data_IF_545106939182
#
_entry.id   IF_545106939182
#
_cell.length_a   1.000
_cell.length_b   1.000
_cell.length_c   1.000
_cell.angle_alpha   90.00
_cell.angle_beta   90.00
_cell.angle_gamma   90.00
#
_symmetry.space_group_name_H-M   'P 1'
#
loop_
_entity.id
_entity.type
_entity.pdbx_description
1 polymer ?
#
# COMPACT_ATOMS: atom_id res chain seq x y z
N UNK A 1 -11.99 19.67 -27.50
CA UNK A 1 -12.67 19.07 -26.26
C UNK A 1 -12.98 17.43 -25.54
N UNK A 2 -12.36 16.81 -26.93
CA UNK A 2 -12.31 14.97 -26.41
C UNK A 2 -11.14 14.93 -25.27
N UNK A 3 -10.28 15.80 -25.21
CA UNK A 3 -9.19 15.64 -24.17
C UNK A 3 -9.57 15.28 -22.88
N UNK A 4 -10.32 16.48 -22.49
CA UNK A 4 -10.64 17.17 -21.34
C UNK A 4 -11.92 15.63 -20.93
N UNK A 5 -13.01 15.23 -21.63
CA UNK A 5 -13.73 14.46 -21.86
C UNK A 5 -13.20 13.20 -21.23
N UNK A 6 -12.14 12.49 -22.23
CA UNK A 6 -11.03 11.02 -21.78
C UNK A 6 -10.61 11.61 -20.15
N UNK A 7 -10.09 12.47 -19.60
CA UNK A 7 -9.93 12.82 -18.52
C UNK A 7 -10.69 12.67 -17.42
N UNK A 8 -11.52 12.99 -17.56
CA UNK A 8 -13.10 13.11 -16.71
C UNK A 8 -13.93 11.25 -16.50
N UNK A 9 -13.46 10.95 -17.76
CA UNK A 9 -13.95 9.59 -18.07
C UNK A 9 -13.03 8.50 -16.88
N UNK A 10 -11.86 8.62 -17.14
CA UNK A 10 -10.45 7.87 -16.12
C UNK A 10 -10.85 8.17 -14.69
N UNK A 11 -10.59 9.60 -14.66
CA UNK A 11 -10.47 9.98 -13.81
C UNK A 11 -12.65 9.14 -12.58
N UNK A 12 -13.48 8.79 -13.87
CA UNK A 12 -14.78 8.45 -12.85
C UNK A 12 -14.45 6.97 -12.41
N UNK A 13 -13.66 6.31 -13.73
CA UNK A 13 -13.13 4.80 -13.54
C UNK A 13 -12.04 4.59 -12.65
N UNK A 14 -11.51 5.47 -12.21
CA UNK A 14 -10.77 5.83 -11.23
C UNK A 14 -11.26 5.55 -9.67
N UNK A 15 -12.28 6.08 -9.46
CA UNK A 15 -12.88 6.66 -8.35
C UNK A 15 -14.29 5.96 -8.14
N UNK A 16 -14.74 5.37 -9.07
CA UNK A 16 -15.55 3.77 -8.77
C UNK A 16 -14.77 2.74 -8.16
N UNK A 17 -13.91 2.29 -8.42
CA UNK A 17 -12.88 1.63 -7.86
C UNK A 17 -12.89 1.63 -6.23
N UNK A 18 -12.74 0.27 -5.73
CA UNK A 18 -12.71 0.23 -4.40
C UNK A 18 -11.28 0.77 -3.89
N UNK A 19 -10.07 0.33 -4.63
CA UNK A 19 -8.78 0.64 -4.58
C UNK A 19 -8.55 2.32 -4.84
N UNK A 20 -9.11 2.73 -5.87
CA UNK A 20 -8.84 4.21 -6.48
C UNK A 20 -9.48 4.66 -4.83
N UNK A 21 -10.61 4.61 -4.53
CA UNK A 21 -10.82 5.29 -3.03
C UNK A 21 -9.54 5.24 -2.04
N UNK A 22 -9.51 3.74 -1.95
CA UNK A 22 -8.28 3.45 -0.53
C UNK A 22 -7.54 4.41 -0.81
N UNK A 23 -6.41 4.58 -1.62
CA UNK A 23 -5.44 5.16 -2.11
C UNK A 23 -5.61 6.79 -2.28
N UNK A 24 -6.90 7.00 -2.50
CA UNK A 24 -7.16 8.43 -2.73
C UNK A 24 -7.42 9.15 -0.84
N UNK A 25 -8.37 8.67 -0.67
CA UNK A 25 -8.23 8.65 0.97
C UNK A 25 -6.80 8.33 2.00
N UNK A 26 -5.52 8.05 1.43
CA UNK A 26 -4.42 7.56 1.70
C UNK A 26 -3.87 8.93 1.60
N UNK A 27 -3.92 9.47 0.33
CA UNK A 27 -2.91 10.64 -0.25
C UNK A 27 -3.76 11.51 0.63
N UNK A 28 -5.04 11.99 0.74
CA UNK A 28 -5.56 12.74 2.18
C UNK A 28 -4.97 12.81 3.09
N UNK A 29 -5.21 11.43 3.31
CA UNK A 29 -4.72 11.37 5.27
C UNK A 29 -3.40 12.29 5.16
N UNK A 30 -2.38 11.72 4.63
CA UNK A 30 -0.99 12.12 4.70
C UNK A 30 -0.75 13.57 4.42
N UNK A 31 -1.37 14.05 3.25
CA UNK A 31 -1.56 15.61 3.40
C UNK A 31 -1.59 16.44 4.42
N UNK A 32 -2.92 15.48 4.32
CA UNK A 32 -3.51 16.33 5.68
C UNK A 32 -2.61 16.50 7.54
N UNK A 33 -1.89 15.23 6.99
CA UNK A 33 -0.95 15.04 8.55
C UNK A 33 0.35 15.79 8.28
N UNK A 34 1.12 16.21 6.75
CA UNK A 34 1.67 17.47 6.63
C UNK A 34 1.77 18.76 6.94
N UNK A 35 0.53 18.83 6.17
CA UNK A 35 -0.40 20.37 6.67
C UNK A 35 -0.26 20.69 7.96
N UNK A 36 -0.92 19.24 8.76
CA UNK A 36 -1.00 19.90 10.09
C UNK A 36 0.29 20.44 11.00
N UNK A 37 1.60 18.97 10.58
CA UNK A 37 2.65 19.26 11.43
C UNK A 37 3.39 20.64 10.35
N UNK A 38 3.50 21.12 9.18
CA UNK A 38 4.02 21.92 9.23
C UNK A 38 3.51 23.14 9.63
N UNK A 39 2.07 23.38 9.93
CA UNK A 39 1.73 24.15 10.96
C UNK A 39 2.02 24.34 12.35
N UNK A 40 2.17 22.90 13.21
CA UNK A 40 2.42 22.87 14.30
C UNK A 40 3.98 23.26 14.44
N UNK A 41 5.09 23.16 14.17
CA UNK A 41 6.23 23.45 13.37
C UNK A 41 6.18 24.99 13.40
N UNK A 42 5.64 25.74 12.45
CA UNK A 42 5.92 27.17 12.64
C UNK A 42 5.13 27.72 14.14
N UNK A 43 4.10 27.31 14.55
CA UNK A 43 3.38 27.54 15.53
C UNK A 43 3.92 27.50 17.09
N UNK A 44 5.24 26.72 16.90
CA UNK A 44 6.35 25.96 17.89
C UNK A 44 5.19 25.52 19.31
N UNK A 45 4.69 24.77 18.61
CA UNK A 45 3.48 24.28 19.86
C UNK A 45 3.26 25.21 20.87
N UNK A 46 2.81 26.14 20.61
CA UNK A 46 1.62 26.52 21.31
C UNK A 46 0.42 26.81 21.35
N UNK A 47 0.17 26.09 22.22
CA UNK A 47 -1.73 25.44 22.26
C UNK A 47 -2.12 26.96 23.10
N UNK A 48 -1.86 27.67 22.03
CA UNK A 48 -3.26 29.34 22.23
C UNK A 48 -4.27 28.77 21.40
N UNK A 49 -5.62 29.57 21.71
CA UNK A 49 -6.85 28.99 21.50
C UNK A 49 -6.96 30.37 20.41
N UNK A 50 -5.79 30.56 19.85
CA UNK A 50 -5.51 30.91 18.79
C UNK A 50 -6.82 30.41 17.34
N UNK A 51 -7.17 31.05 16.40
CA UNK A 51 -7.93 30.04 14.66
C UNK A 51 -6.79 29.78 14.33
N UNK A 52 -5.46 29.82 14.56
CA UNK A 52 -4.37 28.99 13.61
C UNK A 52 -4.25 27.38 14.14
N UNK A 53 -4.56 27.28 15.50
CA UNK A 53 -4.46 25.84 16.43
C UNK A 53 -5.75 25.24 16.09
N UNK A 54 -7.12 26.01 15.67
CA UNK A 54 -8.16 25.23 15.27
C UNK A 54 -8.45 24.72 13.97
N UNK A 55 -7.82 25.50 12.94
CA UNK A 55 -7.05 24.98 11.88
C UNK A 55 -6.02 23.69 11.98
N UNK A 56 -5.04 23.59 12.63
CA UNK A 56 -4.54 22.16 12.93
C UNK A 56 -5.40 21.05 13.28
N UNK A 57 -6.36 21.46 14.18
CA UNK A 57 -7.03 19.91 15.02
C UNK A 57 -7.88 20.01 13.68
N UNK A 58 -8.83 20.86 12.71
CA UNK A 58 -9.13 20.36 11.48
C UNK A 58 -8.47 19.52 10.85
N UNK A 59 -7.13 19.85 10.46
CA UNK A 59 -6.52 18.73 9.56
C UNK A 59 -5.91 17.32 9.81
N UNK A 60 -5.76 17.42 11.61
CA UNK A 60 -5.73 16.18 12.50
C UNK A 60 -6.68 15.46 12.33
N UNK A 61 -7.73 15.94 12.38
CA UNK A 61 -9.38 15.19 12.01
C UNK A 61 -9.87 14.83 10.55
N UNK A 62 -9.39 15.28 9.98
CA UNK A 62 -9.59 15.02 8.54
C UNK A 62 -8.37 13.67 7.89
N UNK A 63 -7.28 14.52 8.71
CA UNK A 63 -6.28 12.92 8.11
C UNK A 63 -7.18 11.46 9.11
N UNK A 64 -7.56 11.39 10.40
CA UNK A 64 -7.69 10.52 10.99
C UNK A 64 -9.24 10.05 10.98
N UNK A 65 -10.17 10.87 10.27
CA UNK A 65 -11.37 10.63 9.49
C UNK A 65 -10.94 9.43 8.45
N UNK A 66 -10.32 10.41 6.93
CA UNK A 66 -9.63 9.49 5.89
C UNK A 66 -9.05 8.26 6.48
N UNK A 67 -8.46 8.14 7.32
CA UNK A 67 -7.50 6.74 7.90
C UNK A 67 -8.70 6.20 8.08
N UNK A 68 -9.74 6.46 9.16
CA UNK A 68 -10.74 5.56 9.20
C UNK A 68 -11.55 5.06 7.92
N UNK A 69 -12.00 5.50 6.96
CA UNK A 69 -12.41 5.74 6.11
C UNK A 69 -11.70 4.22 5.19
N UNK A 70 -10.65 4.52 5.27
CA UNK A 70 -9.95 3.22 4.65
C UNK A 70 -10.12 1.90 5.18
N UNK A 71 -10.07 1.82 6.42
CA UNK A 71 -10.50 0.84 7.48
C UNK A 71 -11.76 0.30 6.53
N UNK A 72 -12.79 0.63 6.41
CA UNK A 72 -13.88 0.77 5.58
C UNK A 72 -13.80 0.31 4.50
N UNK A 73 -13.33 0.79 3.70
CA UNK A 73 -12.82 0.75 2.17
C UNK A 73 -12.28 -0.77 2.05
N UNK A 74 -11.63 -1.28 3.00
CA UNK A 74 -10.91 -2.84 3.00
C UNK A 74 -11.82 -3.92 3.21
N UNK A 75 -13.45 -3.73 3.12
CA UNK A 75 -13.95 -4.83 3.44
C UNK A 75 -13.59 -5.41 2.17
N UNK A 76 -13.74 -6.92 2.60
CA UNK A 76 -13.63 -7.98 2.19
C UNK A 76 -12.27 -8.30 1.57
N UNK A 77 -10.90 -7.16 1.96
CA UNK A 77 -9.69 -7.36 1.18
C UNK A 77 -9.55 -8.75 1.76
N UNK A 78 -9.42 -9.06 3.47
CA UNK A 78 -9.06 -10.17 3.90
C UNK A 78 -9.40 -11.79 3.37
N UNK A 79 -10.49 -11.60 2.74
CA UNK A 79 -10.99 -12.91 2.01
C UNK A 79 -10.37 -12.70 0.51
N UNK A 80 -10.09 -11.64 0.13
CA UNK A 80 -9.39 -11.54 -1.34
C UNK A 80 -8.06 -12.19 -1.17
N UNK A 81 -7.38 -11.56 -0.09
CA UNK A 81 -5.92 -11.82 0.31
C UNK A 81 -5.92 -13.82 1.08
N UNK A 82 -6.68 -14.17 1.66
CA UNK A 82 -7.36 -15.80 1.78
C UNK A 82 -7.47 -16.60 0.94
N UNK A 83 -8.29 -15.83 -0.32
CA UNK A 83 -8.20 -16.65 -1.94
C UNK A 83 -7.13 -16.78 -2.38
N UNK A 84 -6.15 -15.81 -2.90
CA UNK A 84 -4.97 -15.36 -3.38
C UNK A 84 -3.75 -16.72 -2.31
N UNK A 85 -3.78 -16.56 -1.03
CA UNK A 85 -2.95 -17.46 -0.28
C UNK A 85 -3.08 -18.67 -0.77
N UNK A 86 -4.65 -19.51 -0.73
CA UNK A 86 -4.90 -20.59 -1.16
C UNK A 86 -4.56 -21.14 -2.49
N UNK A 87 -4.59 -20.04 -3.78
CA UNK A 87 -3.87 -20.63 -4.75
C UNK A 87 -2.79 -20.55 -4.99
N UNK A 88 -2.24 -19.60 -4.15
CA UNK A 88 -0.30 -19.55 -4.60
C UNK A 88 -0.33 -21.19 -3.73
N UNK A 89 -0.73 -21.18 -2.55
CA UNK A 89 -0.23 -22.71 -1.87
C UNK A 89 -0.73 -24.16 -3.33
N UNK A 90 -1.95 -24.04 -3.76
CA UNK A 90 -2.46 -25.06 -4.70
C UNK A 90 -1.35 -25.70 -5.74
N UNK A 91 -0.88 -24.38 -6.45
CA UNK A 91 0.24 -24.22 -6.94
C UNK A 91 1.11 -24.89 -6.69
N UNK A 92 1.72 -24.71 -5.46
CA UNK A 92 2.47 -25.35 -5.20
C UNK A 92 2.65 -26.72 -4.68
N UNK A 93 1.26 -27.10 -4.52
CA UNK A 93 1.11 -28.58 -4.21
C UNK A 93 1.28 -29.26 -5.68
N UNK A 94 0.60 -28.74 -6.21
CA UNK A 94 0.59 -29.30 -8.16
C UNK A 94 1.63 -29.06 -8.88
N UNK A 95 2.61 -28.45 -8.04
CA UNK A 95 3.65 -28.32 -8.85
C UNK A 95 3.69 -27.82 -10.41
N UNK A 96 2.26 -26.40 -10.28
CA UNK A 96 2.00 -26.28 -11.75
C UNK A 96 2.61 -24.56 -11.36
N UNK A 97 3.27 -24.62 -12.27
CA UNK A 97 4.24 -22.92 -12.77
C UNK A 97 3.88 -22.95 -14.00
N UNK A 98 2.81 -21.85 -14.30
CA UNK A 98 2.60 -21.25 -15.07
C UNK A 98 2.98 -20.04 -15.97
N UNK A 99 4.22 -20.03 -15.42
CA UNK A 99 5.39 -18.69 -16.00
C UNK A 99 6.75 -19.31 -15.61
N UNK A 100 7.68 -19.04 -16.59
CA UNK A 100 8.77 -19.32 -15.97
C UNK A 100 9.49 -18.37 -15.22
N UNK A 101 9.09 -17.88 -14.98
CA UNK A 101 9.52 -16.78 -13.83
C UNK A 101 8.84 -16.95 -12.13
N UNK A 102 8.00 -17.92 -12.40
CA UNK A 102 7.69 -18.89 -10.97
C UNK A 102 8.09 -19.90 -10.56
N UNK A 103 9.32 -19.24 -9.47
CA UNK A 103 9.96 -20.64 -8.65
C UNK A 103 8.69 -21.09 -7.66
N UNK A 104 9.10 -22.04 -7.10
CA UNK A 104 8.76 -22.50 -5.83
C UNK A 104 8.97 -21.40 -4.43
N UNK A 105 10.06 -20.76 -4.47
CA UNK A 105 10.22 -19.66 -3.41
C UNK A 105 9.15 -18.44 -3.88
N UNK A 106 9.17 -18.19 -5.06
CA UNK A 106 8.16 -17.17 -5.43
C UNK A 106 6.60 -17.45 -4.65
N UNK A 107 6.51 -18.37 -4.77
CA UNK A 107 5.03 -18.92 -4.84
C UNK A 107 4.58 -18.89 -3.08
N UNK A 108 5.71 -19.23 -2.36
CA UNK A 108 6.06 -19.42 -0.65
C UNK A 108 5.85 -17.99 -0.43
N UNK A 109 6.91 -17.25 -0.97
CA UNK A 109 7.01 -15.74 -0.26
C UNK A 109 5.45 -14.90 -0.66
N UNK A 110 4.65 -15.30 -2.10
CA UNK A 110 3.62 -14.86 -2.36
C UNK A 110 2.33 -15.22 -1.65
N UNK A 111 2.36 -16.33 -0.97
CA UNK A 111 1.51 -16.52 0.24
C UNK A 111 1.61 -16.24 1.34
N UNK A 112 3.19 -15.98 1.87
CA UNK A 112 3.44 -15.43 3.03
C UNK A 112 2.96 -14.08 2.90
N UNK A 113 3.02 -13.52 1.81
CA UNK A 113 2.84 -11.75 1.64
C UNK A 113 1.22 -11.66 1.97
N UNK A 114 0.56 -12.56 1.48
CA UNK A 114 -0.81 -12.78 1.46
C UNK A 114 -1.62 -12.61 2.76
N UNK A 115 -0.36 -14.31 3.52
CA UNK A 115 -1.09 -13.68 5.00
C UNK A 115 -0.66 -12.81 5.79
N UNK A 116 0.07 -11.95 5.58
CA UNK A 116 0.56 -11.23 6.55
C UNK A 116 -0.64 -9.71 6.38
N UNK A 117 -0.89 -9.49 4.93
CA UNK A 117 -1.70 -8.85 4.93
C UNK A 117 -2.89 -8.23 4.87
N UNK A 118 -3.76 -10.21 5.01
CA UNK A 118 -4.89 -10.85 5.59
C UNK A 118 -4.68 -10.28 7.30
N UNK A 119 -3.82 -11.05 7.57
CA UNK A 119 -4.33 -10.45 9.25
C UNK A 119 -4.22 -9.07 9.47
N UNK A 120 -3.25 -8.22 8.94
CA UNK A 120 -3.12 -6.64 8.86
C UNK A 120 -4.58 -6.56 8.53
N UNK A 121 -5.56 -6.75 7.87
CA UNK A 121 -6.60 -5.72 7.33
C UNK A 121 -7.97 -6.70 8.34
N UNK A 122 -7.39 -7.72 8.84
CA UNK A 122 -8.47 -8.52 10.00
C UNK A 122 -8.54 -6.92 11.10
N UNK A 123 -7.06 -6.96 11.66
CA UNK A 123 -6.60 -6.20 12.76
C UNK A 123 -7.38 -4.88 12.46
N UNK A 124 -7.28 -4.35 11.12
CA UNK A 124 -7.56 -2.90 10.94
C UNK A 124 -9.56 -2.90 10.97
N UNK A 125 -9.96 -4.29 10.79
CA UNK A 125 -11.50 -4.04 11.39
C UNK A 125 -12.02 -4.35 12.54
N UNK A 126 -11.21 -5.02 13.46
CA UNK A 126 -11.44 -5.22 14.46
C UNK A 126 -10.94 -3.97 15.81
N UNK A 127 -10.10 -2.84 15.33
CA UNK A 127 -9.71 -1.65 15.76
C UNK A 127 -10.99 -0.77 14.78
N UNK A 128 -11.64 -0.59 13.48
CA UNK A 128 -12.88 -0.02 13.52
C UNK A 128 -14.14 -0.48 14.38
N UNK A 129 -14.45 -1.91 14.44
CA UNK A 129 -15.41 -1.94 15.48
C UNK A 129 -14.66 -1.50 16.97
N UNK A 130 -13.90 -1.38 17.20
CA UNK A 130 -13.74 -1.23 18.40
C UNK A 130 -13.84 0.27 18.70
N UNK A 131 -13.89 1.23 17.44
CA UNK A 131 -14.46 2.41 17.30
C UNK A 131 -15.37 2.74 17.09
N UNK A 132 -16.37 2.21 16.51
CA UNK A 132 -17.89 2.24 17.04
C UNK A 132 -18.47 1.80 18.08
N UNK A 133 -17.63 1.32 18.61
CA UNK A 133 -18.29 0.76 20.49
C UNK A 133 -18.84 -0.47 20.17
N UNK A 134 -18.87 -1.23 19.42
CA UNK A 134 -19.03 -2.76 19.12
C UNK A 134 -18.01 -3.59 19.97
N UNK A 135 -17.15 -2.80 19.91
CA UNK A 135 -15.76 -3.75 20.94
C UNK A 135 -15.53 -2.69 22.07
N UNK A 136 -15.91 -2.97 23.65
CA UNK A 136 -15.42 -2.18 24.73
C UNK A 136 -14.41 -2.12 24.96
N UNK A 137 -13.61 -3.11 24.73
CA UNK A 137 -12.55 -2.98 25.37
C UNK A 137 -11.44 -2.26 24.63
N UNK A 138 -11.09 -0.52 25.03
CA UNK A 138 -10.28 -0.12 24.16
C UNK A 138 -8.62 -0.35 24.45
N UNK A 139 -8.03 -0.78 25.39
CA UNK A 139 -6.93 -1.22 25.75
C UNK A 139 -6.68 -2.18 24.85
N UNK A 140 -7.24 -3.49 24.53
CA UNK A 140 -7.29 -4.45 23.46
C UNK A 140 -7.05 -3.49 21.91
N UNK A 141 -7.88 -3.03 21.83
CA UNK A 141 -8.12 -2.42 20.43
C UNK A 141 -6.44 -1.54 19.81
N UNK A 142 -6.30 -0.88 21.22
CA UNK A 142 -4.77 -0.10 20.84
C UNK A 142 -3.21 -1.47 20.68
N UNK A 143 -3.79 -2.31 21.28
CA UNK A 143 -2.75 -3.38 21.32
C UNK A 143 -2.86 -4.29 19.74
N UNK A 144 -4.24 -4.17 19.65
CA UNK A 144 -4.48 -4.98 18.21
C UNK A 144 -3.81 -3.99 17.07
N UNK A 145 -3.88 -2.60 17.23
CA UNK A 145 -3.73 -2.03 16.06
C UNK A 145 -2.33 -1.69 16.08
N UNK A 146 -1.35 -2.25 17.23
CA UNK A 146 -0.18 -2.20 17.50
C UNK A 146 0.50 -3.45 16.46
N UNK A 147 -0.45 -4.05 16.88
CA UNK A 147 -0.55 -5.53 16.32
C UNK A 147 -0.28 -6.13 14.36
N UNK A 148 -1.39 -4.98 14.50
CA UNK A 148 -1.87 -4.74 12.60
C UNK A 148 -1.02 -4.08 11.96
N UNK A 149 -0.06 -3.20 12.54
CA UNK A 149 1.56 -2.24 11.69
C UNK A 149 2.44 -3.30 12.10
N UNK A 150 2.36 -4.38 12.46
CA UNK A 150 3.53 -5.07 12.50
C UNK A 150 3.54 -6.33 11.87
N UNK A 151 2.51 -6.56 11.57
CA UNK A 151 1.76 -7.74 10.52
C UNK A 151 1.89 -7.11 9.12
N UNK A 152 1.43 -5.45 8.71
CA UNK A 152 1.89 -4.90 7.97
C UNK A 152 3.52 -4.49 7.24
N UNK A 153 4.45 -4.34 8.28
CA UNK A 153 5.63 -4.14 8.29
C UNK A 153 5.89 -5.61 7.86
N UNK A 154 5.89 -6.87 8.62
CA UNK A 154 6.48 -8.03 7.88
C UNK A 154 5.53 -8.30 6.44
N UNK A 155 4.71 -7.89 6.12
CA UNK A 155 4.36 -7.65 4.51
C UNK A 155 5.03 -6.86 3.90
N UNK A 156 5.46 -5.81 4.04
CA UNK A 156 6.34 -4.33 3.55
C UNK A 156 7.77 -5.78 3.44
N UNK A 157 8.58 -6.62 4.03
CA UNK A 157 10.03 -6.82 3.84
C UNK A 157 9.83 -8.41 3.42
N UNK A 158 8.31 -8.89 3.22
CA UNK A 158 8.25 -10.08 2.54
C UNK A 158 8.07 -8.79 0.88
N UNK A 159 7.12 -8.64 0.93
CA UNK A 159 7.18 -7.64 -0.45
C UNK A 159 8.73 -7.93 -1.50
N UNK A 160 9.23 -6.92 -0.41
CA UNK A 160 10.87 -6.67 -0.97
C UNK A 160 11.57 -7.54 -1.36
N UNK A 161 11.70 -8.93 -0.48
CA UNK A 161 12.24 -10.15 -0.82
C UNK A 161 11.42 -10.93 -2.30
N UNK A 162 10.49 -10.93 -2.16
CA UNK A 162 9.16 -11.25 -3.61
C UNK A 162 9.77 -10.45 -4.51
N UNK A 163 9.54 -9.22 -4.61
CA UNK A 163 10.00 -8.26 -5.90
C UNK A 163 11.69 -8.41 -6.27
N UNK A 164 12.41 -8.82 -5.47
CA UNK A 164 13.67 -8.65 -5.82
C UNK A 164 14.07 -10.07 -6.19
N UNK A 165 13.25 -10.88 -5.70
CA UNK A 165 13.95 -12.44 -6.24
C UNK A 165 13.39 -12.78 -7.76
N UNK A 166 11.81 -12.13 -8.06
CA UNK A 166 11.18 -12.20 -9.28
C UNK A 166 12.06 -11.37 -10.53
N UNK A 167 12.94 -10.20 -10.05
CA UNK A 167 13.79 -9.16 -10.85
C UNK A 167 14.84 -10.51 -11.46
N UNK A 168 15.40 -10.98 -10.37
CA UNK A 168 16.63 -11.95 -10.68
C UNK A 168 16.20 -12.97 -11.54
N UNK A 169 14.99 -13.46 -11.69
CA UNK A 169 14.48 -14.48 -11.95
C UNK A 169 14.11 -13.91 -13.43
N UNK A 170 13.00 -13.02 -13.59
CA UNK A 170 13.44 -12.15 -15.07
C UNK A 170 14.34 -11.67 -15.58
N UNK A 171 15.54 -11.14 -15.04
CA UNK A 171 16.71 -10.44 -15.97
C UNK A 171 17.26 -12.00 -15.96
N UNK A 172 17.71 -13.22 -15.75
CA UNK A 172 18.40 -14.20 -15.81
C UNK A 172 17.39 -14.73 -17.67
N UNK A 173 16.05 -14.53 -17.55
CA UNK A 173 15.21 -14.75 -19.00
C UNK A 173 15.82 -13.84 -20.18
N UNK A 174 15.18 -12.64 -19.73
CA UNK A 174 15.83 -11.50 -20.41
C UNK A 174 17.30 -11.78 -21.35
N UNK A 175 18.46 -12.16 -20.28
CA UNK A 175 19.92 -11.95 -20.88
C UNK A 175 20.03 -13.68 -22.19
N UNK A 176 18.89 -14.56 -21.57
CA UNK A 176 19.18 -15.26 -22.75
C UNK A 176 18.24 -15.53 -23.89
N UNK A 177 18.36 -14.14 -24.23
CA UNK A 177 16.93 -14.18 -25.71
C UNK A 177 17.82 -13.07 -26.22
N UNK A 178 17.98 -13.78 -27.60
CA UNK A 178 19.01 -13.14 -29.02
C UNK A 178 18.05 -12.41 -29.33
N UNK A 179 18.29 -11.77 -29.58
CA UNK A 179 17.45 -10.41 -30.83
C UNK A 179 17.03 -10.84 -32.28
N UNK A 180 16.26 -11.95 -32.71
CA UNK A 180 16.53 -12.25 -33.62
C UNK A 180 15.29 -11.29 -34.95
N UNK A 181 14.88 -10.31 -34.58
CA UNK A 181 14.01 -9.57 -35.33
C UNK A 181 12.62 -9.57 -35.14
N UNK A 182 11.85 -10.70 -34.56
CA UNK A 182 10.44 -11.13 -34.46
C UNK A 182 9.64 -10.35 -33.79
N UNK A 183 8.72 -9.92 -34.20
CA UNK A 183 8.01 -9.37 -33.20
C UNK A 183 7.10 -9.50 -32.32
N UNK A 184 7.30 -10.64 -32.23
CA UNK A 184 6.21 -11.70 -31.19
C UNK A 184 7.80 -11.44 -29.94
N UNK A 185 8.63 -11.71 -30.28
CA UNK A 185 9.99 -11.67 -29.31
C UNK A 185 9.79 -10.19 -28.86
N UNK A 186 9.56 -9.12 -29.51
CA UNK A 186 10.25 -7.84 -29.15
C UNK A 186 8.74 -7.67 -28.48
N UNK A 187 7.43 -7.81 -28.48
CA UNK A 187 6.39 -7.59 -27.60
C UNK A 187 6.79 -8.41 -26.48
N UNK A 188 7.36 -9.25 -25.98
CA UNK A 188 7.39 -10.36 -24.97
C UNK A 188 8.40 -9.20 -24.37
N UNK A 189 9.80 -8.87 -24.81
CA UNK A 189 10.68 -8.16 -24.15
C UNK A 189 10.13 -6.96 -24.03
N UNK A 190 9.65 -6.18 -24.40
CA UNK A 190 8.58 -4.97 -24.23
C UNK A 190 7.83 -5.30 -22.76
N UNK A 191 7.19 -6.56 -22.86
CA UNK A 191 6.47 -6.76 -21.59
C UNK A 191 7.01 -7.13 -19.90
N UNK A 192 8.37 -7.65 -20.71
CA UNK A 192 9.44 -7.71 -19.69
C UNK A 192 10.26 -6.35 -18.57
N UNK A 193 10.38 -5.33 -19.50
CA UNK A 193 10.65 -4.41 -19.25
C UNK A 193 9.70 -3.73 -18.03
N UNK A 194 8.53 -3.59 -19.13
CA UNK A 194 7.37 -3.15 -17.93
C UNK A 194 7.19 -3.71 -16.84
N UNK A 195 7.39 -5.11 -16.66
CA UNK A 195 7.10 -5.83 -15.58
C UNK A 195 8.34 -5.32 -14.21
N UNK A 196 9.66 -5.29 -14.79
CA UNK A 196 10.89 -4.95 -14.42
C UNK A 196 10.61 -3.19 -13.45
N UNK A 197 10.26 -2.70 -14.72
CA UNK A 197 9.61 -1.04 -14.21
C UNK A 197 8.81 -1.48 -12.83
N UNK A 198 7.45 -1.82 -13.02
CA UNK A 198 6.24 -2.17 -12.23
C UNK A 198 7.02 -2.71 -10.84
N UNK A 199 8.00 -3.90 -10.61
CA UNK A 199 8.91 -4.51 -9.42
C UNK A 199 9.72 -3.37 -8.95
N UNK A 200 10.82 -2.73 -9.51
CA UNK A 200 10.88 -1.29 -9.02
C UNK A 200 10.19 -0.44 -8.46
N UNK A 201 9.26 0.06 -8.85
CA UNK A 201 8.31 0.80 -8.42
C UNK A 201 7.87 0.57 -6.97
N UNK A 202 7.02 -0.66 -7.05
CA UNK A 202 6.97 -1.34 -6.04
C UNK A 202 7.80 -1.85 -4.72
N UNK A 203 9.15 -2.19 -5.18
CA UNK A 203 10.24 -2.29 -3.88
C UNK A 203 10.51 -0.83 -3.36
N UNK A 204 10.62 0.31 -4.43
CA UNK A 204 10.57 1.92 -3.48
C UNK A 204 9.57 1.90 -2.89
N UNK A 205 8.09 1.56 -3.52
CA UNK A 205 7.35 2.16 -2.30
C UNK A 205 7.30 1.30 -1.15
N UNK A 206 7.40 0.13 -1.15
CA UNK A 206 7.49 -1.05 0.37
C UNK A 206 8.71 -0.25 1.12
N UNK A 207 9.96 0.24 0.58
CA UNK A 207 10.93 0.62 1.33
C UNK A 207 10.59 1.71 2.46
N UNK A 208 9.94 2.88 1.23
CA UNK A 208 9.16 3.93 1.74
C UNK A 208 8.27 3.92 2.95
N UNK A 209 7.37 3.20 2.55
CA UNK A 209 6.59 2.58 3.62
C UNK A 209 6.98 1.87 4.54
N UNK A 210 7.81 1.50 5.11
CA UNK A 210 8.68 0.65 6.17
C UNK A 210 9.21 2.03 7.37
N UNK A 211 9.89 3.00 7.17
CA UNK A 211 9.39 4.69 8.19
C UNK A 211 7.85 4.77 8.22
N UNK A 212 7.03 4.53 7.78
CA UNK A 212 5.68 4.64 7.79
C UNK A 212 4.25 4.12 8.73
N UNK A 213 5.20 2.54 8.51
CA UNK A 213 4.15 1.42 9.40
C UNK A 213 4.90 1.70 10.80
N UNK A 214 6.95 2.04 10.94
CA UNK A 214 7.31 1.81 12.08
C UNK A 214 6.79 3.31 13.04
N UNK A 215 6.83 4.63 12.57
CA UNK A 215 6.23 5.51 13.07
C UNK A 215 4.84 5.04 13.18
N UNK A 216 3.84 3.97 12.91
CA UNK A 216 2.20 4.14 13.73
C UNK A 216 2.74 2.56 14.81
N UNK A 217 3.87 2.10 14.73
CA UNK A 217 4.24 1.07 15.95
C UNK A 217 4.24 2.07 17.32
N UNK A 218 5.55 2.90 16.69
CA UNK A 218 6.22 3.81 17.74
C UNK A 218 6.43 5.24 17.50
N UNK A 219 5.76 6.14 17.59
CA UNK A 219 5.67 7.44 16.91
C UNK A 219 6.77 8.64 17.53
N UNK A 220 7.69 7.93 18.21
CA UNK A 220 9.09 8.61 18.42
C UNK A 220 10.08 8.48 17.42
N UNK A 221 10.17 7.27 16.85
CA UNK A 221 11.22 6.92 15.87
C UNK A 221 11.54 7.73 14.51
N UNK A 222 10.34 8.46 14.02
CA UNK A 222 10.19 9.74 13.30
C UNK A 222 9.72 10.77 13.22
N UNK A 223 10.19 11.21 12.73
CA UNK A 223 9.04 12.70 12.66
C UNK A 223 8.24 12.88 11.78
N UNK A 224 7.13 13.44 12.46
CA UNK A 224 5.37 13.23 11.51
C UNK A 224 5.58 13.87 10.43
N UNK A 225 6.74 14.96 10.15
CA UNK A 225 6.62 16.07 8.82
C UNK A 225 7.53 14.74 7.64
N UNK A 226 8.59 14.49 8.35
CA UNK A 226 9.27 12.92 7.26
C UNK A 226 8.55 12.08 6.41
N UNK A 227 7.54 11.33 7.88
CA UNK A 227 6.43 10.42 8.02
C UNK A 227 5.50 10.41 6.87
N UNK A 228 4.77 11.69 7.02
CA UNK A 228 4.15 11.88 5.97
C UNK A 228 4.54 12.78 4.64
N UNK A 229 5.55 13.18 4.41
CA UNK A 229 5.99 13.10 3.48
C UNK A 229 6.15 11.79 2.54
N UNK A 230 7.03 10.68 3.10
CA UNK A 230 7.11 9.27 2.66
C UNK A 230 5.84 8.94 1.80
N UNK A 231 4.64 8.96 3.34
CA UNK A 231 3.15 8.92 3.02
C UNK A 231 2.20 8.93 2.00
N UNK A 232 3.29 10.93 1.55
CA UNK A 232 2.28 11.39 0.40
C UNK A 232 2.78 10.78 -1.21
N UNK A 233 4.75 10.88 -0.75
CA UNK A 233 4.82 9.61 -2.56
C UNK A 233 4.57 8.40 -2.57
N UNK A 234 4.16 7.16 -1.78
CA UNK A 234 3.84 6.47 -1.91
C UNK A 234 2.53 6.43 -2.09
N UNK A 235 1.70 6.81 -1.79
CA UNK A 235 0.23 6.92 -2.00
C UNK A 235 -0.07 7.64 -3.46
N UNK A 236 0.56 8.84 -3.73
CA UNK A 236 0.43 9.45 -4.73
C UNK A 236 1.05 7.88 -6.08
N UNK A 237 2.36 7.28 -5.89
CA UNK A 237 2.56 5.90 -6.66
C UNK A 237 1.48 5.36 -6.54
N UNK A 238 0.65 4.78 -5.40
CA UNK A 238 -0.41 3.83 -5.49
C UNK A 238 -1.64 3.86 -6.28
N UNK A 239 -1.65 5.73 -6.27
CA UNK A 239 -2.62 5.85 -7.14
C UNK A 239 -2.67 5.76 -8.40
N UNK A 240 -1.38 6.27 -9.36
CA UNK A 240 -1.39 6.21 -10.49
C UNK A 240 -0.90 4.31 -10.91
N UNK A 241 -0.39 3.83 -10.20
CA UNK A 241 -0.67 2.20 -10.40
C UNK A 241 -1.65 1.80 -10.61
N UNK A 242 -2.99 2.46 -9.53
CA UNK A 242 -4.35 2.06 -9.79
C UNK A 242 -4.72 2.75 -11.08
N UNK A 243 -4.54 4.28 -11.00
CA UNK A 243 -4.69 4.87 -12.70
C UNK A 243 -4.74 4.38 -13.97
N UNK A 244 -3.78 3.39 -13.63
CA UNK A 244 -3.54 2.74 -15.26
C UNK A 244 -3.79 1.16 -15.26
N UNK A 245 -4.79 1.20 -14.56
CA UNK A 245 -5.47 -0.33 -14.87
C UNK A 245 -7.02 0.61 -15.31
#
# INVERSE_FOLDING_TARGET
MGHQWHMVQRMSQFLTTTQGRDKSCRLIQYIAMLVSSVMKQRLKYKKDGSKQYEKVLKMEKLGSTMQMTRKVLRLGKPATNLMQMIISIKKLINSQHNKPQETKLLLITKALKDFFLMSYYLCDHFVWLSKINIITKEAIAKKVEILGYCFWLAALIVIIGYEVEYLKNTAKLTQGMEWTGDEAQRKKMQQYYLEIQKCIIEIIRAVFDIPVSLWHINNEWFNTTFVSILGVITSYIGCMQCWQK
#
